data_IF_871726866183
#
_entry.id   IF_871726866183
#
_cell.length_a   1.000
_cell.length_b   1.000
_cell.length_c   1.000
_cell.angle_alpha   90.00
_cell.angle_beta   90.00
_cell.angle_gamma   90.00
#
_symmetry.space_group_name_H-M   'P 1'
#
loop_
_entity.id
_entity.type
_entity.pdbx_description
1 polymer ?
#
# COMPACT_ATOMS: atom_id res chain seq x y z
N UNK A 1 -6.40 -11.69 -18.15
CA UNK A 1 -5.45 -10.80 -17.88
C UNK A 1 -5.37 -9.64 -16.31
N UNK A 2 -5.00 -10.07 -15.66
CA UNK A 2 -4.99 -10.40 -14.19
C UNK A 2 -4.42 -10.76 -12.93
N UNK A 3 -3.86 -11.91 -13.40
CA UNK A 3 -2.88 -12.50 -12.44
C UNK A 3 -1.84 -11.66 -11.70
N UNK A 4 -1.74 -12.00 -10.71
CA UNK A 4 -1.08 -11.01 -9.25
C UNK A 4 0.14 -12.17 -9.13
N UNK A 5 0.49 -13.53 -9.64
CA UNK A 5 1.52 -14.51 -9.64
C UNK A 5 2.40 -14.49 -10.43
N UNK A 6 2.35 -13.34 -11.38
CA UNK A 6 2.80 -12.72 -12.47
C UNK A 6 4.01 -11.60 -12.06
N UNK A 7 3.58 -11.18 -11.16
CA UNK A 7 4.24 -9.78 -10.30
C UNK A 7 5.29 -10.15 -9.59
N UNK A 8 6.25 -9.86 -9.91
CA UNK A 8 7.99 -10.62 -8.60
C UNK A 8 7.88 -9.64 -7.82
N UNK A 9 7.36 -8.67 -7.29
CA UNK A 9 6.69 -8.05 -5.92
C UNK A 9 5.98 -7.02 -6.16
N UNK A 10 5.59 -6.33 -4.40
CA UNK A 10 4.33 -5.80 -4.93
C UNK A 10 4.48 -4.56 -4.91
N UNK A 11 5.97 -4.10 -5.26
CA UNK A 11 6.76 -2.60 -5.95
C UNK A 11 6.32 -2.58 -7.20
N UNK A 12 6.45 -3.65 -7.99
CA UNK A 12 5.91 -3.92 -9.54
C UNK A 12 4.41 -3.92 -9.50
N UNK A 13 3.31 -4.13 -9.02
CA UNK A 13 2.10 -3.69 -8.81
C UNK A 13 1.92 -2.31 -8.39
N UNK A 14 2.49 -1.97 -7.39
CA UNK A 14 2.51 -0.10 -7.44
C UNK A 14 2.96 0.56 -7.97
N UNK A 15 3.71 0.07 -9.36
CA UNK A 15 4.16 0.61 -10.33
C UNK A 15 3.54 1.17 -11.15
N UNK A 16 2.51 -0.60 -11.37
CA UNK A 16 1.97 -0.51 -12.93
C UNK A 16 0.46 0.50 -12.37
N UNK A 17 -0.11 0.46 -10.57
CA UNK A 17 -1.27 1.19 -10.32
C UNK A 17 -0.62 2.77 -10.80
N UNK A 18 0.60 3.32 -10.82
CA UNK A 18 0.86 4.67 -10.52
C UNK A 18 0.89 5.20 -9.16
N UNK A 19 1.01 4.34 -8.15
CA UNK A 19 1.63 4.99 -7.00
C UNK A 19 2.93 5.16 -6.49
N UNK A 20 3.86 4.16 -7.32
CA UNK A 20 5.46 5.08 -7.14
C UNK A 20 5.62 6.27 -6.94
N UNK A 21 6.98 6.76 -6.08
CA UNK A 21 7.11 8.04 -6.50
C UNK A 21 7.95 8.54 -7.30
N UNK A 22 7.61 9.41 -7.85
CA UNK A 22 8.37 10.16 -9.31
C UNK A 22 8.55 12.04 -9.07
N UNK A 23 9.62 12.35 -9.28
CA UNK A 23 10.12 13.75 -8.76
C UNK A 23 8.85 14.59 -10.32
N UNK A 24 8.82 15.62 -9.85
CA UNK A 24 7.72 16.53 -10.75
C UNK A 24 8.81 16.99 -11.44
N UNK A 25 8.75 17.67 -12.64
CA UNK A 25 10.14 18.20 -13.80
C UNK A 25 9.29 19.49 -14.33
N UNK A 26 8.13 19.58 -14.19
CA UNK A 26 7.14 20.60 -15.05
C UNK A 26 7.46 22.13 -13.33
N UNK A 27 8.05 23.52 -14.38
CA UNK A 27 7.93 24.56 -13.27
C UNK A 27 7.82 24.85 -12.52
N UNK A 28 6.89 24.93 -11.57
CA UNK A 28 6.51 25.77 -9.82
C UNK A 28 6.64 24.54 -9.10
N UNK A 29 6.51 23.18 -9.76
CA UNK A 29 6.86 22.17 -9.07
C UNK A 29 7.96 21.01 -8.69
N UNK A 30 9.12 21.53 -9.95
CA UNK A 30 10.38 21.09 -10.04
C UNK A 30 11.01 20.78 -8.62
N UNK A 31 11.64 19.18 -8.57
CA UNK A 31 12.28 18.56 -7.50
C UNK A 31 11.44 18.19 -6.42
N UNK A 32 10.29 18.39 -6.69
CA UNK A 32 8.99 17.98 -5.35
C UNK A 32 8.83 16.02 -5.65
N UNK A 33 8.96 15.82 -4.88
CA UNK A 33 8.67 14.09 -5.10
C UNK A 33 7.29 13.90 -4.09
N UNK A 34 6.51 13.45 -5.81
CA UNK A 34 4.84 13.10 -5.31
C UNK A 34 4.84 11.94 -6.47
N UNK A 35 3.33 11.10 -6.15
CA UNK A 35 3.02 10.16 -6.70
C UNK A 35 3.08 10.35 -7.87
N UNK A 36 3.28 9.04 -8.57
CA UNK A 36 3.73 9.19 -10.30
C UNK A 36 2.18 9.73 -10.77
N UNK A 37 0.82 8.77 -10.79
CA UNK A 37 -0.03 8.62 -10.83
C UNK A 37 0.12 8.50 -12.81
N UNK A 38 1.10 7.98 -13.22
CA UNK A 38 0.99 7.47 -14.30
C UNK A 38 1.01 6.05 -14.37
N UNK A 39 -0.17 5.29 -14.56
CA UNK A 39 -0.67 4.53 -14.20
C UNK A 39 -1.73 3.53 -14.58
N UNK A 40 -2.53 2.43 -14.47
CA UNK A 40 -3.95 1.83 -14.47
C UNK A 40 -4.81 2.81 -13.02
N UNK A 41 -5.47 3.95 -14.11
CA UNK A 41 -6.28 4.36 -13.25
C UNK A 41 -7.25 3.69 -12.15
N UNK A 42 -8.11 2.52 -13.05
CA UNK A 42 -9.11 1.40 -12.09
C UNK A 42 -8.37 0.64 -11.02
N UNK A 43 -7.32 0.12 -11.56
CA UNK A 43 -6.31 -0.33 -10.29
C UNK A 43 -5.92 0.54 -9.07
N UNK A 44 -5.81 1.97 -9.44
CA UNK A 44 -5.51 2.80 -8.73
C UNK A 44 -6.78 2.88 -7.41
N UNK A 45 -7.36 3.07 -8.33
CA UNK A 45 -8.85 3.52 -7.78
C UNK A 45 -9.42 1.78 -6.59
N UNK A 46 -9.47 1.04 -7.07
CA UNK A 46 -10.30 -0.06 -6.15
C UNK A 46 -8.64 -0.61 -5.12
N UNK A 47 -7.43 -0.53 -5.24
CA UNK A 47 -6.50 -0.64 -4.75
C UNK A 47 -6.86 0.61 -3.08
N UNK A 48 -7.06 1.53 -3.28
CA UNK A 48 -7.35 2.60 -2.03
C UNK A 48 -8.88 2.31 -1.70
N UNK A 49 -9.96 2.04 -2.38
CA UNK A 49 -11.08 1.43 -2.29
C UNK A 49 -11.33 0.33 -1.19
N UNK A 50 -10.39 -0.66 -1.56
CA UNK A 50 -10.27 -2.07 -1.06
C UNK A 50 -9.32 -1.90 0.14
N UNK A 51 -8.32 -1.02 0.12
CA UNK A 51 -7.64 -0.43 1.33
C UNK A 51 -8.20 0.40 2.34
N UNK A 52 -9.44 1.29 1.96
CA UNK A 52 -10.76 1.81 2.93
C UNK A 52 -11.22 0.69 3.50
N UNK A 53 -11.80 0.13 3.09
CA UNK A 53 -12.80 -0.66 3.45
C UNK A 53 -12.15 -1.81 4.14
N UNK A 54 -10.92 -2.64 4.26
CA UNK A 54 -10.09 -2.47 5.07
C UNK A 54 -9.78 -2.25 6.57
N UNK A 55 -9.61 -0.93 6.42
CA UNK A 55 -9.49 -0.05 7.71
C UNK A 55 -10.39 -0.50 8.55
N UNK A 56 -12.07 -0.16 8.10
CA UNK A 56 -13.19 -0.05 8.55
C UNK A 56 -13.64 -1.70 9.29
N UNK A 57 -13.60 -2.16 8.22
CA UNK A 57 -13.61 -3.68 8.46
C UNK A 57 -12.89 -4.83 9.91
N UNK A 58 -11.64 -4.89 9.34
CA UNK A 58 -10.25 -5.66 9.72
C UNK A 58 -9.64 -4.90 11.11
N UNK A 59 -9.43 -5.08 12.10
CA UNK A 59 -9.17 -4.83 13.10
C UNK A 59 -7.54 -4.63 12.88
N UNK A 60 -6.72 -5.64 12.50
CA UNK A 60 -5.48 -5.42 12.11
C UNK A 60 -4.87 -3.81 11.38
N UNK A 61 -5.67 -3.80 10.19
CA UNK A 61 -5.61 -2.83 8.78
C UNK A 61 -5.83 -1.30 10.00
N UNK A 62 -6.58 -1.63 10.81
CA UNK A 62 -7.34 -0.18 11.93
C UNK A 62 -6.62 -0.22 12.84
N UNK A 63 -5.67 -1.05 13.55
CA UNK A 63 -4.84 -1.09 14.47
C UNK A 63 -3.13 -0.09 13.80
N UNK A 64 -2.87 -0.83 12.38
CA UNK A 64 -1.82 -0.50 11.58
C UNK A 64 -2.42 1.20 11.67
N UNK A 65 -3.46 1.52 11.13
CA UNK A 65 -3.51 3.09 10.75
C UNK A 65 -3.71 3.67 12.02
N UNK A 66 -4.70 3.21 12.95
CA UNK A 66 -4.06 4.04 14.50
C UNK A 66 -2.75 4.17 14.94
N UNK A 67 -1.60 3.33 14.70
CA UNK A 67 -0.77 3.25 15.07
C UNK A 67 0.38 4.67 13.96
N UNK A 68 0.03 4.67 13.03
CA UNK A 68 0.78 5.32 11.67
C UNK A 68 0.01 6.58 11.93
N UNK A 69 -0.91 7.16 12.85
CA UNK A 69 -1.68 8.47 13.11
C UNK A 69 -0.95 8.95 14.05
N UNK A 70 -1.47 7.94 15.29
CA UNK A 70 -1.17 8.41 16.55
C UNK A 70 0.09 8.09 17.25
N UNK A 71 1.04 7.47 16.69
CA UNK A 71 2.56 7.00 17.16
C UNK A 71 3.53 8.01 16.07
N UNK A 72 3.44 7.60 14.94
CA UNK A 72 3.86 7.92 13.53
C UNK A 72 3.74 9.73 13.17
N UNK A 73 3.00 10.07 13.99
CA UNK A 73 2.04 11.45 13.94
C UNK A 73 1.82 11.89 12.11
N UNK A 74 1.59 10.49 11.62
CA UNK A 74 1.27 11.16 10.00
C UNK A 74 -0.53 11.40 9.57
N UNK A 75 -0.15 12.28 8.72
CA UNK A 75 -1.74 12.61 8.15
C UNK A 75 -2.41 11.24 7.84
N UNK A 76 -3.65 11.51 8.44
CA UNK A 76 -4.96 10.32 8.09
C UNK A 76 -4.88 9.69 6.24
N UNK A 77 -4.70 10.40 5.25
CA UNK A 77 -4.59 10.00 4.20
C UNK A 77 -3.49 9.83 3.39
N UNK A 78 -2.07 10.10 4.17
CA UNK A 78 -0.74 9.50 4.03
C UNK A 78 -1.11 8.41 4.83
N UNK A 79 -1.84 8.12 5.66
CA UNK A 79 -1.25 6.47 6.08
C UNK A 79 -2.12 5.43 5.38
N UNK A 80 -3.19 6.35 4.55
CA UNK A 80 -4.10 5.23 3.84
C UNK A 80 -3.02 4.70 2.91
N UNK A 81 -2.51 5.78 2.17
CA UNK A 81 -1.74 5.56 0.96
C UNK A 81 -0.55 4.43 1.23
N UNK A 82 0.35 4.57 2.28
CA UNK A 82 1.29 3.60 3.33
C UNK A 82 0.36 2.35 2.98
N UNK A 83 -0.77 2.15 3.65
CA UNK A 83 -1.36 0.82 3.65
C UNK A 83 -1.85 0.28 2.42
N UNK A 84 -2.30 0.67 1.36
CA UNK A 84 -2.13 0.74 0.23
C UNK A 84 -0.92 -0.11 -0.36
N UNK A 85 0.18 0.44 -0.06
CA UNK A 85 1.61 0.26 -0.37
C UNK A 85 2.46 -1.39 0.67
N UNK A 86 1.06 -1.66 1.38
CA UNK A 86 1.34 -3.04 2.32
C UNK A 86 0.30 -3.76 1.85
N UNK A 87 -0.77 -3.82 1.73
CA UNK A 87 -1.78 -4.19 0.48
C UNK A 87 -1.25 -5.21 -0.37
N UNK A 88 -0.91 -3.96 -1.64
CA UNK A 88 -0.07 -4.49 -2.45
C UNK A 88 0.94 -5.47 -2.31
N UNK A 89 1.75 -5.60 -1.79
CA UNK A 89 2.67 -6.31 -0.87
C UNK A 89 2.31 -7.95 -0.62
N UNK A 90 1.10 -7.80 0.37
CA UNK A 90 0.55 -9.41 1.04
C UNK A 90 -0.01 -9.59 -0.48
N UNK A 91 -0.75 -8.90 -1.50
CA UNK A 91 -1.46 -9.55 -2.62
C UNK A 91 -0.85 -10.33 -3.16
N UNK A 92 0.59 -10.05 -4.14
CA UNK A 92 1.38 -10.28 -4.51
C UNK A 92 2.34 -11.39 -3.71
N UNK A 93 2.52 -11.47 -2.37
CA UNK A 93 3.06 -12.44 -1.54
C UNK A 93 1.75 -13.56 -1.62
N UNK A 94 0.65 -13.50 -1.25
CA UNK A 94 -0.71 -14.59 -1.36
C UNK A 94 -0.54 -15.51 -2.73
N UNK A 95 -0.58 -14.34 -3.50
CA UNK A 95 -0.79 -15.01 -4.98
C UNK A 95 0.54 -16.01 -5.91
N UNK A 96 1.20 -15.51 -4.91
CA UNK A 96 3.03 -16.58 -6.02
C UNK A 96 3.05 -17.43 -4.79
N UNK A 97 2.74 -17.54 -3.61
CA UNK A 97 3.01 -18.78 -2.31
C UNK A 97 1.69 -19.48 -2.33
N UNK A 98 0.39 -19.09 -3.14
CA UNK A 98 -0.66 -19.71 -2.98
C UNK A 98 -1.18 -20.30 -1.64
N UNK A 99 -0.53 -19.69 -0.42
CA UNK A 99 -0.57 -19.27 1.22
C UNK A 99 -2.17 -18.37 1.49
N UNK A 100 -2.58 -18.86 2.59
CA UNK A 100 -3.69 -18.11 2.80
C UNK A 100 -3.45 -16.72 4.20
N UNK A 101 -3.54 -16.05 3.91
CA UNK A 101 -3.51 -14.76 4.61
C UNK A 101 -3.32 -14.63 6.11
N UNK A 102 -1.94 -14.68 6.72
CA UNK A 102 -1.59 -14.62 7.63
C UNK A 102 -1.36 -13.31 8.33
N UNK A 103 -2.35 -12.89 9.54
CA UNK A 103 -1.93 -11.68 10.40
C UNK A 103 -0.78 -11.49 10.11
N UNK A 104 0.03 -12.23 11.19
CA UNK A 104 1.37 -11.80 11.84
C UNK A 104 2.33 -11.33 10.32
N UNK A 105 1.94 -11.50 9.27
CA UNK A 105 2.76 -11.45 7.92
C UNK A 105 2.41 -9.44 7.95
N UNK A 106 1.62 -8.90 8.44
CA UNK A 106 1.46 -7.67 8.36
C UNK A 106 2.43 -6.83 9.66
N UNK A 107 2.26 -7.68 10.31
CA UNK A 107 3.03 -6.77 11.21
C UNK A 107 4.56 -6.88 11.77
N UNK A 108 5.00 -5.65 11.96
CA UNK A 108 6.48 -5.94 11.86
C UNK A 108 6.71 -6.85 13.20
N UNK A 109 7.43 -7.74 13.23
CA UNK A 109 8.08 -8.43 13.84
C UNK A 109 8.49 -7.86 15.13
N UNK A 110 9.01 -6.33 15.09
CA UNK A 110 9.21 -5.59 15.97
C UNK A 110 7.76 -4.82 17.34
N UNK A 111 6.37 -5.93 16.98
CA UNK A 111 5.68 -5.85 18.02
C UNK A 111 5.48 -7.05 18.79
N UNK A 112 6.20 -7.73 18.72
CA UNK A 112 6.03 -8.85 19.18
C UNK A 112 6.88 -8.82 20.87
N UNK A 113 8.37 -7.53 20.86
CA UNK A 113 8.86 -7.97 21.81
C UNK A 113 8.91 -6.96 23.01
N UNK A 114 7.51 -6.68 23.04
CA UNK A 114 7.71 -5.34 24.14
C UNK A 114 6.51 -6.00 25.36
#
# INVERSE_FOLDING_TARGET
>A
AGDLSGFAHGNALLRHAGLHLAEASSGKWKGQIVLSKRGRSRLRRYLFLTTMSLVINNPEFKALHSNNVKVKKIKKMKSIMKLCGKLARVLVGIARNGSAYKPEMVFPLEQLAA
#
